data_IF_940880556189
#
_entry.id   IF_940880556189
#
_cell.length_a   1.000
_cell.length_b   1.000
_cell.length_c   1.000
_cell.angle_alpha   90.00
_cell.angle_beta   90.00
_cell.angle_gamma   90.00
#
_symmetry.space_group_name_H-M   'P 1'
#
loop_
_entity.id
_entity.type
_entity.pdbx_description
1 polymer ?
#
# COMPACT_ATOMS: atom_id res chain seq x y z
N UNK A 1 0.53 38.00 6.96
CA UNK A 1 1.19 37.30 8.17
C UNK A 1 1.29 38.63 9.21
N UNK A 2 2.20 39.73 8.56
CA UNK A 2 1.97 40.93 9.81
C UNK A 2 1.03 41.64 10.35
N UNK A 3 0.01 41.90 9.46
CA UNK A 3 -1.21 42.67 9.59
C UNK A 3 -2.31 41.87 10.39
N UNK A 4 -2.50 40.32 9.57
CA UNK A 4 -3.31 39.45 10.16
C UNK A 4 -3.02 38.35 11.38
N UNK A 5 -1.87 38.73 11.80
CA UNK A 5 -1.17 38.23 13.11
C UNK A 5 -1.37 36.89 13.37
N UNK A 6 -1.54 36.20 12.01
CA UNK A 6 -1.80 34.70 11.41
C UNK A 6 -0.28 34.09 11.45
N UNK A 7 -0.03 33.27 11.60
CA UNK A 7 1.06 32.22 10.95
C UNK A 7 0.74 31.39 9.70
N UNK A 8 -0.68 31.23 9.30
CA UNK A 8 -0.74 30.55 8.21
C UNK A 8 -1.03 31.63 6.96
N UNK A 9 -1.11 31.80 5.81
CA UNK A 9 -1.32 32.20 4.36
C UNK A 9 -1.47 31.18 3.54
N UNK A 10 -2.57 31.23 3.19
CA UNK A 10 -2.94 30.20 1.87
C UNK A 10 -2.02 30.31 0.49
N UNK A 11 -1.92 29.06 0.32
CA UNK A 11 -1.11 29.09 -1.13
C UNK A 11 0.06 29.83 -0.90
N UNK A 12 0.35 29.75 0.12
CA UNK A 12 2.35 29.88 0.44
C UNK A 12 3.41 29.39 -0.25
N UNK A 13 4.19 30.21 -0.87
CA UNK A 13 5.27 29.26 -1.04
C UNK A 13 6.26 29.61 -0.94
N UNK A 14 6.74 28.24 -0.06
CA UNK A 14 8.31 27.53 0.67
C UNK A 14 8.93 27.29 -0.01
N UNK A 15 9.44 27.59 -1.45
CA UNK A 15 10.29 27.18 -2.60
C UNK A 15 10.35 27.83 -3.71
N UNK A 16 11.41 28.64 -4.10
CA UNK A 16 11.34 29.28 -4.84
C UNK A 16 11.78 28.23 -6.48
N UNK A 17 11.98 27.19 -6.51
CA UNK A 17 12.62 26.24 -7.49
C UNK A 17 11.58 25.29 -7.41
N UNK A 18 10.46 25.39 -6.93
CA UNK A 18 9.04 24.67 -6.86
C UNK A 18 8.43 25.21 -5.88
N UNK A 19 7.65 25.86 -6.50
CA UNK A 19 6.48 27.00 -6.44
C UNK A 19 4.94 26.23 -6.22
N UNK A 20 4.81 24.77 -6.41
CA UNK A 20 3.95 24.43 -6.22
C UNK A 20 3.95 23.37 -4.79
N UNK A 21 5.09 23.26 -4.10
CA UNK A 21 5.37 22.76 -2.83
C UNK A 21 4.56 23.37 -1.69
N UNK A 22 3.72 22.85 -0.97
CA UNK A 22 3.18 23.71 0.54
C UNK A 22 3.17 22.64 1.50
N UNK A 23 3.16 23.25 2.59
CA UNK A 23 3.82 22.69 3.80
C UNK A 23 2.44 21.73 4.52
N UNK A 24 2.56 20.37 4.62
CA UNK A 24 1.74 19.43 5.25
C UNK A 24 1.96 19.68 6.51
N UNK A 25 0.64 19.89 7.54
CA UNK A 25 0.78 19.85 8.82
C UNK A 25 0.51 18.40 9.30
N UNK A 26 1.36 17.71 9.76
CA UNK A 26 1.43 16.03 10.57
C UNK A 26 1.07 15.89 11.86
N UNK A 27 1.23 16.72 12.12
CA UNK A 27 1.36 16.99 14.11
C UNK A 27 2.16 15.73 14.59
N UNK A 28 3.16 14.93 14.35
CA UNK A 28 4.27 14.40 14.64
C UNK A 28 5.07 15.32 15.79
N UNK A 29 5.60 14.45 17.02
CA UNK A 29 6.95 14.88 17.87
C UNK A 29 8.10 15.05 16.83
N UNK A 30 8.86 15.95 16.83
CA UNK A 30 9.96 16.19 15.84
C UNK A 30 9.93 16.85 14.65
N UNK A 31 8.75 16.24 13.67
CA UNK A 31 8.41 16.85 12.41
C UNK A 31 7.46 17.03 12.37
N UNK A 32 6.46 18.33 13.07
CA UNK A 32 5.48 18.57 12.82
C UNK A 32 4.99 19.40 11.60
N UNK A 33 5.84 19.54 10.36
CA UNK A 33 5.37 19.99 9.28
C UNK A 33 6.38 19.39 8.51
N UNK A 34 5.66 18.64 6.64
CA UNK A 34 6.25 18.11 5.96
C UNK A 34 6.23 18.77 4.68
N UNK A 35 7.21 18.33 4.01
CA UNK A 35 6.62 19.06 1.98
C UNK A 35 7.50 18.40 1.03
N UNK A 36 5.81 18.58 0.06
CA UNK A 36 5.93 17.39 -1.13
C UNK A 36 4.53 17.16 -1.23
N UNK A 37 3.86 16.05 -2.26
CA UNK A 37 2.75 16.15 -1.84
C UNK A 37 2.28 15.00 -1.37
N UNK A 38 0.91 15.15 -1.03
CA UNK A 38 0.26 13.94 -0.61
C UNK A 38 0.01 13.05 -1.81
N UNK A 39 0.12 11.55 -0.94
CA UNK A 39 -0.17 10.43 -2.47
C UNK A 39 -1.48 9.69 -1.41
N UNK A 40 -1.93 9.70 -2.49
CA UNK A 40 -3.12 8.42 -2.01
C UNK A 40 -2.78 7.19 -3.03
N UNK A 41 -2.68 6.30 -2.58
CA UNK A 41 -1.95 4.96 -2.96
C UNK A 41 -3.05 3.69 -2.19
N UNK A 42 -3.20 2.42 -3.44
CA UNK A 42 -3.57 1.20 -3.15
C UNK A 42 -2.92 0.07 -3.08
N UNK A 43 -2.50 -0.73 -2.40
CA UNK A 43 -1.80 -2.23 -2.45
C UNK A 43 -2.53 -3.28 -2.95
N UNK A 44 -2.72 -3.83 -3.79
CA UNK A 44 -3.51 -5.37 -4.14
C UNK A 44 -2.26 -6.21 -4.54
N UNK A 45 -1.94 -7.58 -3.71
CA UNK A 45 -0.77 -8.59 -3.91
C UNK A 45 0.30 -7.76 -4.25
N UNK A 46 0.39 -7.12 -3.00
CA UNK A 46 1.70 -6.40 -3.18
C UNK A 46 2.01 -5.37 -4.30
N UNK A 47 1.32 -5.36 -5.29
CA UNK A 47 1.77 -4.12 -6.37
C UNK A 47 0.71 -2.72 -5.95
N UNK A 48 1.68 -1.64 -6.65
CA UNK A 48 1.35 -0.45 -5.83
C UNK A 48 0.56 0.38 -6.66
N UNK A 49 -0.64 0.86 -6.62
CA UNK A 49 -1.20 1.56 -7.76
C UNK A 49 -1.49 2.77 -6.94
N UNK A 50 -0.61 4.28 -8.09
CA UNK A 50 -1.19 5.29 -7.28
C UNK A 50 -2.32 6.02 -7.94
N UNK A 51 -3.01 6.13 -6.83
CA UNK A 51 -4.66 6.49 -7.50
C UNK A 51 -4.86 8.09 -7.42
N UNK A 52 -3.98 9.00 -6.44
CA UNK A 52 -3.74 10.39 -6.45
C UNK A 52 -2.69 11.05 -6.34
N UNK A 53 -2.44 12.00 -6.71
CA UNK A 53 -1.33 12.72 -6.51
C UNK A 53 -1.71 14.47 -5.99
N UNK A 54 -1.12 15.07 -4.55
CA UNK A 54 -2.27 16.38 -4.60
C UNK A 54 -0.93 17.14 -3.66
N UNK A 55 -0.77 18.05 -4.62
CA UNK A 55 0.16 19.29 -3.83
C UNK A 55 -0.64 20.21 -2.65
N UNK A 56 -1.78 20.23 -2.14
CA UNK A 56 -3.02 20.24 -1.34
C UNK A 56 -2.94 19.69 0.01
N UNK A 57 -3.61 20.56 0.53
CA UNK A 57 -3.77 19.23 2.14
C UNK A 57 -5.32 19.09 2.09
N UNK A 58 -5.55 17.85 1.63
CA UNK A 58 -6.62 17.36 1.15
C UNK A 58 -7.11 16.08 2.51
N UNK A 59 -8.39 16.13 2.75
CA UNK A 59 -8.66 15.06 3.30
C UNK A 59 -8.47 13.47 2.39
N UNK A 60 -7.77 12.97 2.92
CA UNK A 60 -7.51 11.21 2.42
C UNK A 60 -8.66 10.75 2.56
N UNK A 61 -9.73 10.61 4.09
CA UNK A 61 -11.00 9.64 4.23
C UNK A 61 -11.87 9.97 2.99
N UNK A 62 -11.85 11.15 2.57
CA UNK A 62 -12.95 11.10 1.25
C UNK A 62 -12.52 10.23 -0.24
N UNK A 63 -11.22 10.07 -0.13
CA UNK A 63 -11.21 9.35 -1.44
C UNK A 63 -11.36 7.72 -0.99
N UNK A 64 -11.56 7.12 -0.25
CA UNK A 64 -11.97 5.56 -0.07
C UNK A 64 -12.65 5.14 -1.13
N UNK A 65 -14.02 5.58 -1.02
CA UNK A 65 -15.10 5.22 -2.33
C UNK A 65 -14.56 5.31 -3.47
N UNK A 66 -13.78 6.40 -4.05
CA UNK A 66 -13.23 6.21 -5.12
C UNK A 66 -11.75 5.15 -5.40
N UNK A 67 -10.93 4.64 -4.68
CA UNK A 67 -10.08 3.69 -4.64
C UNK A 67 -10.96 2.19 -4.88
N UNK A 68 -12.18 2.15 -3.90
CA UNK A 68 -12.53 0.58 -4.03
C UNK A 68 -13.60 0.60 -5.15
N UNK A 69 -14.24 1.78 -5.87
CA UNK A 69 -14.77 1.43 -7.27
C UNK A 69 -13.64 1.91 -8.28
N UNK A 70 -12.47 2.09 -8.65
CA UNK A 70 -11.47 1.94 -9.53
C UNK A 70 -10.34 0.25 -8.91
N UNK A 71 -10.78 -0.07 -8.03
CA UNK A 71 -10.28 -1.45 -7.89
C UNK A 71 -11.64 -2.61 -8.29
N UNK A 72 -12.95 -2.09 -8.38
CA UNK A 72 -13.88 -2.83 -9.16
C UNK A 72 -13.73 -2.44 -10.46
N UNK A 73 -13.33 -1.72 -10.80
CA UNK A 73 -13.16 -1.37 -12.15
C UNK A 73 -11.99 -2.03 -12.97
N UNK A 74 -11.01 -2.24 -12.13
CA UNK A 74 -9.79 -3.05 -12.60
C UNK A 74 -10.08 -4.74 -12.45
N UNK A 75 -10.71 -5.20 -11.57
CA UNK A 75 -10.98 -6.68 -11.53
C UNK A 75 -12.19 -7.07 -11.65
N UNK A 76 -13.45 -6.52 -12.03
CA UNK A 76 -14.87 -6.86 -12.28
C UNK A 76 -15.80 -7.01 -10.99
N UNK A 77 -14.88 -6.80 -9.65
CA UNK A 77 -15.64 -7.26 -8.30
C UNK A 77 -15.04 -6.59 -6.91
N UNK A 78 -15.83 -6.23 -6.71
CA UNK A 78 -15.33 -5.89 -5.28
C UNK A 78 -14.69 -6.11 -4.13
N UNK A 79 -13.39 -5.81 -3.67
CA UNK A 79 -12.85 -6.26 -2.84
C UNK A 79 -13.23 -7.09 -1.52
N UNK A 80 -12.60 -8.04 -0.83
CA UNK A 80 -13.72 -8.62 0.07
C UNK A 80 -13.16 -7.82 1.63
N UNK A 81 -12.46 -7.43 1.29
CA UNK A 81 -11.85 -6.40 2.91
C UNK A 81 -10.97 -5.79 2.08
N UNK A 82 -10.76 -4.61 2.77
CA UNK A 82 -10.25 -3.21 2.63
C UNK A 82 -9.20 -2.93 3.89
N UNK A 83 -8.12 -2.48 4.21
CA UNK A 83 -7.19 -3.12 4.92
C UNK A 83 -6.39 -1.15 4.76
N UNK A 84 -6.98 -0.39 5.99
CA UNK A 84 -6.79 1.06 5.88
C UNK A 84 -6.18 1.59 7.41
N UNK A 85 -5.64 2.74 7.38
CA UNK A 85 -5.35 3.62 8.50
C UNK A 85 -7.09 4.37 9.18
N UNK A 86 -6.53 4.84 10.63
CA UNK A 86 -7.69 5.20 11.16
C UNK A 86 -8.39 6.40 10.74
N UNK A 87 -8.27 7.25 10.14
CA UNK A 87 -8.13 8.00 9.33
C UNK A 87 -9.72 7.94 8.14
N UNK A 88 -9.54 7.11 7.27
CA UNK A 88 -10.36 6.38 6.45
C UNK A 88 -11.67 5.29 7.25
N UNK A 89 -11.44 5.40 8.39
CA UNK A 89 -12.44 4.43 9.56
C UNK A 89 -13.64 5.28 9.61
N UNK A 90 -13.92 6.41 9.15
CA UNK A 90 -15.09 7.10 9.06
C UNK A 90 -16.40 6.31 8.90
N UNK A 91 -17.77 7.52 9.64
CA UNK A 91 -18.88 6.23 9.94
C UNK A 91 -19.18 6.03 8.46
N UNK A 92 -19.39 7.03 7.47
CA UNK A 92 -19.75 6.97 6.30
C UNK A 92 -18.94 6.13 5.57
N UNK A 93 -17.48 5.98 5.64
CA UNK A 93 -16.85 4.95 4.84
C UNK A 93 -17.50 3.66 5.21
N UNK A 94 -17.65 2.87 6.48
CA UNK A 94 -18.15 2.17 7.26
C UNK A 94 -19.32 1.53 6.97
N UNK A 95 -20.56 2.44 6.67
CA UNK A 95 -21.85 1.92 5.71
C UNK A 95 -22.07 1.67 4.47
N UNK A 96 -21.08 2.86 4.04
CA UNK A 96 -20.93 2.51 2.21
C UNK A 96 -19.67 0.85 2.00
N UNK A 97 -18.81 0.38 2.92
CA UNK A 97 -18.52 -0.30 2.86
C UNK A 97 -19.42 -1.70 2.89
N UNK A 98 -19.86 -1.42 4.13
CA UNK A 98 -21.30 -2.61 4.78
C UNK A 98 -22.04 -2.59 3.83
N UNK A 99 -22.74 -1.75 3.12
CA UNK A 99 -23.88 -1.64 1.67
C UNK A 99 -23.11 -2.47 0.88
N UNK A 100 -22.06 -2.68 0.40
CA UNK A 100 -21.20 -3.76 -0.26
C UNK A 100 -20.90 -4.80 0.04
N UNK A 101 -21.12 -5.12 1.18
CA UNK A 101 -20.30 -6.51 1.49
C UNK A 101 -19.11 -6.42 1.90
N UNK A 102 -18.43 -5.43 2.01
CA UNK A 102 -16.93 -4.77 2.07
C UNK A 102 -16.43 -5.11 3.32
N UNK A 103 -15.80 -5.78 4.29
CA UNK A 103 -15.42 -5.60 5.36
C UNK A 103 -13.78 -4.68 5.36
N UNK A 104 -14.36 -3.81 6.37
CA UNK A 104 -13.34 -2.87 6.27
C UNK A 104 -12.67 -3.00 8.03
N UNK A 105 -10.95 -3.08 7.91
CA UNK A 105 -10.40 -3.26 8.79
C UNK A 105 -10.27 -2.18 10.07
N UNK A 106 -9.95 -3.01 11.45
CA UNK A 106 -9.59 -2.38 12.47
C UNK A 106 -10.80 -2.77 13.56
N UNK A 107 -10.90 -1.67 14.66
CA UNK A 107 -11.80 -2.17 15.71
C UNK A 107 -13.30 -1.72 15.49
N UNK A 108 -13.91 -2.35 15.98
CA UNK A 108 -15.96 -2.03 16.02
C UNK A 108 -15.66 -0.76 16.68
N UNK A 109 -16.54 0.23 15.91
CA UNK A 109 -17.74 0.79 16.85
C UNK A 109 -18.05 1.15 18.16
N UNK A 110 -17.81 1.97 19.15
CA UNK A 110 -18.29 2.02 20.72
C UNK A 110 -17.07 1.29 21.48
N UNK A 111 -17.32 1.01 22.50
CA UNK A 111 -16.53 0.74 23.53
C UNK A 111 -15.78 -0.95 23.66
N UNK A 112 -14.94 -0.75 23.33
CA UNK A 112 -14.02 -2.22 22.87
C UNK A 112 -14.68 -3.55 24.26
N UNK A 113 -15.20 -4.47 23.51
CA UNK A 113 -15.53 -6.07 24.50
C UNK A 113 -14.54 -5.92 25.73
N UNK A 114 -15.09 -6.45 26.95
CA UNK A 114 -14.07 -6.96 27.80
C UNK A 114 -13.07 -8.14 27.66
N UNK A 115 -13.35 -9.05 26.90
CA UNK A 115 -13.07 -10.23 26.59
C UNK A 115 -13.78 -9.86 24.84
N UNK A 116 -12.08 -10.16 23.90
CA UNK A 116 -12.13 -10.49 22.40
C UNK A 116 -11.72 -11.85 22.22
N UNK A 117 -12.42 -12.51 21.66
CA UNK A 117 -12.21 -13.87 21.45
C UNK A 117 -10.17 -13.77 20.32
N UNK A 118 -9.82 -15.04 20.60
CA UNK A 118 -8.52 -15.59 19.93
C UNK A 118 -9.05 -15.14 18.53
N UNK A 119 -9.56 -15.49 18.14
CA UNK A 119 -10.17 -15.43 16.84
C UNK A 119 -10.24 -14.07 16.30
N UNK A 120 -10.90 -13.03 16.77
CA UNK A 120 -10.83 -11.62 16.60
C UNK A 120 -9.29 -11.40 16.86
N UNK A 121 -8.29 -11.95 17.70
CA UNK A 121 -7.26 -11.23 17.81
C UNK A 121 -6.07 -11.31 16.67
N UNK A 122 -6.70 -12.79 16.32
CA UNK A 122 -5.38 -13.83 15.31
C UNK A 122 -6.01 -12.56 13.84
N UNK A 123 -7.35 -12.37 13.90
CA UNK A 123 -7.89 -11.44 12.06
C UNK A 123 -7.30 -9.94 12.69
N UNK A 124 -7.62 -9.43 14.04
CA UNK A 124 -6.70 -8.07 13.85
C UNK A 124 -4.77 -8.14 13.64
N UNK A 125 -4.35 -8.95 13.97
CA UNK A 125 -2.83 -8.93 13.76
C UNK A 125 -2.62 -9.38 12.27
N UNK A 126 -3.28 -10.72 11.64
CA UNK A 126 -3.36 -10.75 10.16
C UNK A 126 -3.69 -9.19 9.40
N UNK A 127 -4.80 -8.20 9.97
CA UNK A 127 -5.07 -7.14 9.11
C UNK A 127 -3.69 -5.67 9.97
N UNK A 128 -3.33 -5.86 10.72
CA UNK A 128 -2.40 -5.07 10.94
C UNK A 128 -0.95 -5.41 10.08
N UNK A 129 -0.88 -6.65 9.89
CA UNK A 129 0.21 -7.03 8.96
C UNK A 129 0.39 -6.60 7.31
N UNK A 130 -1.15 -6.79 6.93
CA UNK A 130 -1.76 -6.17 5.75
C UNK A 130 -1.26 -4.91 5.65
N UNK A 131 -1.71 -3.95 6.22
CA UNK A 131 -1.56 -2.25 6.68
C UNK A 131 -0.19 -2.21 6.53
N UNK A 132 1.08 -3.19 7.54
CA UNK A 132 2.35 -2.79 7.05
C UNK A 132 2.98 -3.03 5.95
N UNK A 133 2.33 -3.87 5.54
CA UNK A 133 2.81 -4.24 3.94
C UNK A 133 2.62 -2.74 2.79
N UNK A 134 2.05 -1.91 2.84
CA UNK A 134 2.03 -0.71 2.18
C UNK A 134 3.10 0.42 3.07
N UNK A 135 3.13 0.73 4.49
CA UNK A 135 4.11 1.37 4.75
C UNK A 135 5.70 1.33 4.29
N UNK A 136 5.89 -0.68 4.09
CA UNK A 136 7.09 -1.41 3.81
C UNK A 136 7.52 -0.90 2.27
N UNK A 137 6.07 -0.48 1.43
CA UNK A 137 6.09 -0.43 -0.28
C UNK A 137 6.62 1.16 -0.35
N UNK A 138 6.10 2.36 0.50
CA UNK A 138 6.38 3.98 0.69
C UNK A 138 8.26 3.83 1.20
N UNK A 139 8.72 3.06 2.24
CA UNK A 139 9.85 2.66 3.19
C UNK A 139 10.91 2.42 1.67
N UNK A 140 10.18 1.27 0.96
CA UNK A 140 11.26 1.04 -0.39
C UNK A 140 11.17 2.09 -1.50
N UNK A 141 10.03 2.78 -1.84
CA UNK A 141 10.10 3.75 -3.37
C UNK A 141 11.05 5.01 -2.34
N UNK A 142 10.91 5.51 -0.58
CA UNK A 142 11.61 6.07 -0.38
C UNK A 142 13.23 6.28 -0.35
N UNK A 143 13.93 4.73 0.54
CA UNK A 143 15.04 4.32 0.09
C UNK A 143 16.08 3.81 -0.86
N UNK A 144 15.52 3.17 -1.93
CA UNK A 144 16.01 2.18 -2.72
C UNK A 144 15.35 3.27 -4.14
N UNK A 145 14.18 3.66 -4.24
CA UNK A 145 13.79 4.69 -5.63
C UNK A 145 13.37 6.38 -5.80
N UNK A 146 14.38 6.73 -4.49
CA UNK A 146 14.15 8.31 -4.68
C UNK A 146 13.25 8.93 -4.72
N UNK A 147 12.22 8.36 -3.62
CA UNK A 147 10.94 9.04 -3.76
C UNK A 147 11.13 10.03 -2.69
N UNK A 148 11.92 9.95 -1.81
CA UNK A 148 11.98 10.90 -1.27
C UNK A 148 12.68 12.50 -1.41
N UNK A 149 13.36 12.66 -2.48
CA UNK A 149 14.27 13.30 -3.20
C UNK A 149 13.57 13.26 -4.54
N UNK A 150 12.63 14.12 -4.79
CA UNK A 150 12.16 14.86 -6.57
C UNK A 150 12.86 15.92 -6.25
N UNK A 151 13.56 15.72 -7.71
CA UNK A 151 14.35 17.28 -8.10
C UNK A 151 13.90 18.05 -9.12
N UNK A 152 12.71 17.69 -9.56
CA UNK A 152 11.74 17.94 -10.73
C UNK A 152 11.39 19.45 -10.57
N UNK A 153 11.32 20.50 -11.38
CA UNK A 153 10.97 21.58 -10.84
C UNK A 153 9.47 22.13 -11.03
N UNK A 154 8.97 21.84 -12.18
CA UNK A 154 7.54 21.52 -12.53
C UNK A 154 6.35 20.47 -11.82
N UNK A 155 5.32 21.17 -11.80
CA UNK A 155 4.14 20.27 -11.01
C UNK A 155 4.45 18.85 -12.00
N UNK A 156 4.14 18.91 -12.90
CA UNK A 156 3.68 17.64 -14.22
C UNK A 156 5.34 17.04 -14.00
N UNK A 157 5.99 17.44 -14.39
CA UNK A 157 7.27 16.93 -14.23
C UNK A 157 7.80 16.11 -12.52
N UNK A 158 7.33 16.39 -11.69
CA UNK A 158 7.35 16.30 -10.36
C UNK A 158 6.29 15.35 -9.94
N UNK A 159 5.20 15.12 -10.89
CA UNK A 159 4.31 13.85 -10.75
C UNK A 159 4.18 13.09 -11.84
N UNK A 160 4.95 12.90 -12.95
CA UNK A 160 6.16 12.08 -13.37
C UNK A 160 6.89 11.07 -12.73
N UNK A 161 7.83 12.06 -12.07
CA UNK A 161 9.12 11.12 -11.35
C UNK A 161 8.21 10.27 -9.78
N UNK A 162 7.32 10.55 -9.80
CA UNK A 162 6.44 10.10 -8.37
C UNK A 162 5.63 8.87 -9.03
N UNK A 163 5.42 8.93 -10.41
CA UNK A 163 4.73 8.22 -10.96
C UNK A 163 5.26 6.71 -11.23
N UNK A 164 6.67 7.38 -12.20
CA UNK A 164 7.83 6.02 -12.92
C UNK A 164 8.14 5.48 -11.46
N UNK A 165 8.50 6.48 -10.25
CA UNK A 165 8.73 5.91 -9.11
C UNK A 165 8.25 4.02 -8.26
N UNK A 166 6.69 4.45 -8.36
CA UNK A 166 5.74 3.59 -8.20
C UNK A 166 5.98 2.32 -9.12
N UNK A 167 6.15 2.84 -10.57
CA UNK A 167 5.87 1.70 -11.66
C UNK A 167 7.17 0.88 -11.62
N UNK A 168 8.29 1.51 -10.91
CA UNK A 168 9.90 0.88 -10.93
C UNK A 168 9.68 -0.14 -9.51
N UNK A 169 9.02 0.05 -8.28
CA UNK A 169 8.69 -0.52 -6.95
C UNK A 169 7.91 -1.60 -7.30
N UNK A 170 7.06 -1.79 -8.59
CA UNK A 170 6.42 -2.78 -9.02
C UNK A 170 7.13 -3.63 -10.27
N UNK A 171 8.16 -2.94 -11.15
CA UNK A 171 8.69 -3.51 -12.07
C UNK A 171 9.87 -4.57 -11.22
N UNK A 172 10.36 -3.75 -9.99
CA UNK A 172 11.14 -4.88 -9.16
C UNK A 172 10.94 -5.74 -7.86
N UNK A 173 9.59 -5.72 -7.80
CA UNK A 173 8.69 -7.10 -7.61
C UNK A 173 8.35 -8.20 -8.17
N UNK A 174 7.84 -7.51 -9.75
CA UNK A 174 7.60 -8.98 -10.61
C UNK A 174 9.55 -9.17 -11.19
N UNK A 175 10.09 -8.47 -11.24
CA UNK A 175 11.94 -9.25 -11.23
C UNK A 175 12.07 -9.88 -10.13
N UNK A 176 11.90 -9.94 -9.27
CA UNK A 176 11.94 -10.83 -7.93
C UNK A 176 11.21 -12.02 -8.09
N UNK A 177 10.04 -12.19 -8.49
CA UNK A 177 9.23 -12.93 -8.56
C UNK A 177 9.48 -13.99 -9.93
N UNK A 178 10.07 -13.52 -11.09
CA UNK A 178 10.82 -14.52 -12.03
C UNK A 178 11.64 -14.63 -11.84
N UNK A 179 13.16 -14.22 -10.73
CA UNK A 179 14.42 -14.47 -10.58
C UNK A 179 14.21 -15.66 -9.64
N UNK A 180 13.07 -15.57 -8.63
CA UNK A 180 12.67 -16.61 -7.70
C UNK A 180 12.35 -18.26 -8.39
N UNK A 181 11.46 -17.92 -9.48
CA UNK A 181 10.78 -18.91 -10.63
C UNK A 181 12.37 -19.19 -11.43
N UNK A 182 12.61 -18.74 -11.91
CA UNK A 182 14.04 -19.10 -12.71
C UNK A 182 15.06 -19.72 -11.92
N UNK A 183 15.65 -19.44 -10.69
CA UNK A 183 16.50 -20.17 -9.77
C UNK A 183 15.54 -21.02 -8.99
N UNK A 184 14.22 -21.34 -8.78
CA UNK A 184 13.65 -22.70 -8.66
C UNK A 184 13.70 -23.37 -9.73
N UNK A 185 13.56 -23.19 -10.80
CA UNK A 185 13.65 -24.22 -12.17
C UNK A 185 15.07 -24.67 -12.32
N UNK A 186 16.54 -23.76 -12.04
CA UNK A 186 17.33 -23.96 -12.49
C UNK A 186 18.27 -25.18 -11.70
N UNK A 187 17.61 -24.94 -10.48
CA UNK A 187 17.94 -25.62 -8.94
C UNK A 187 17.08 -27.43 -9.43
N UNK A 188 15.96 -27.12 -9.70
CA UNK A 188 15.38 -28.51 -9.90
C UNK A 188 16.18 -29.32 -11.17
N UNK A 189 15.96 -28.68 -11.93
CA UNK A 189 16.72 -29.13 -13.36
C UNK A 189 18.70 -29.62 -12.89
N UNK A 190 19.12 -29.13 -11.98
CA UNK A 190 20.57 -29.48 -11.64
C UNK A 190 20.57 -30.79 -10.69
N UNK A 191 18.99 -30.55 -9.87
CA UNK A 191 18.80 -31.68 -9.05
C UNK A 191 18.66 -33.14 -9.31
N UNK A 192 17.62 -33.07 -10.54
CA UNK A 192 17.46 -33.81 -11.76
C UNK A 192 18.22 -34.92 -11.99
N UNK A 193 19.69 -34.09 -12.75
CA UNK A 193 20.79 -34.34 -12.93
C UNK A 193 21.65 -35.42 -12.17
N UNK A 194 21.92 -34.88 -11.16
CA UNK A 194 22.48 -35.33 -9.73
C UNK A 194 22.65 -36.59 -9.22
N UNK A 195 20.71 -36.52 -9.50
CA UNK A 195 19.72 -37.47 -8.23
C UNK A 195 19.31 -38.70 -9.04
N UNK A 196 19.61 -38.97 -10.13
CA UNK A 196 19.19 -40.14 -11.09
C UNK A 196 19.45 -41.33 -10.08
N UNK A 197 19.93 -41.46 -9.33
CA UNK A 197 20.64 -42.64 -8.43
C UNK A 197 19.55 -42.81 -7.19
N UNK A 198 18.51 -42.27 -6.29
CA UNK A 198 17.87 -42.01 -5.06
C UNK A 198 16.72 -41.90 -5.22
N UNK A 199 15.45 -42.71 -5.65
CA UNK A 199 14.10 -42.54 -5.57
C UNK A 199 13.46 -42.38 -3.81
N UNK A 200 13.11 -41.40 -3.80
CA UNK A 200 12.30 -41.69 -2.79
C UNK A 200 12.45 -40.50 -1.43
N UNK A 201 11.33 -39.77 -1.89
CA UNK A 201 10.74 -38.66 -0.25
C UNK A 201 10.84 -37.31 -0.36
N UNK A 202 11.09 -36.67 -1.71
CA UNK A 202 11.01 -35.45 -1.97
C UNK A 202 9.85 -34.40 -2.56
N UNK A 203 9.13 -35.26 -3.00
CA UNK A 203 7.50 -34.94 -3.86
C UNK A 203 7.30 -34.15 -2.69
N UNK A 204 7.08 -34.76 -1.53
CA UNK A 204 6.03 -33.92 -0.56
C UNK A 204 6.03 -32.80 0.06
N UNK A 205 7.44 -31.73 -0.20
CA UNK A 205 7.95 -31.00 0.06
C UNK A 205 7.82 -29.96 -0.51
N UNK A 206 7.71 -30.34 -1.88
CA UNK A 206 7.60 -29.59 -3.15
C UNK A 206 6.02 -29.23 -3.53
N UNK A 207 5.00 -30.39 -3.06
CA UNK A 207 3.90 -30.44 -3.67
C UNK A 207 3.43 -29.20 -2.65
N UNK A 208 3.99 -29.29 -1.24
CA UNK A 208 3.18 -28.21 -0.20
C UNK A 208 3.83 -26.97 -0.40
N UNK A 209 5.17 -26.69 -1.00
CA UNK A 209 5.36 -25.32 -1.30
C UNK A 209 4.65 -24.34 -2.86
N UNK A 210 4.44 -25.06 -3.58
CA UNK A 210 3.78 -25.35 -5.05
C UNK A 210 2.06 -24.80 -4.64
N UNK A 211 1.62 -25.48 -3.30
CA UNK A 211 0.26 -25.83 -3.39
C UNK A 211 0.01 -24.20 -2.18
N UNK A 212 1.38 -23.80 -1.39
CA UNK A 212 1.26 -22.55 -0.89
C UNK A 212 1.40 -21.62 -1.54
N UNK A 213 2.28 -21.39 -2.77
CA UNK A 213 2.15 -20.26 -3.90
C UNK A 213 1.27 -20.29 -4.74
N UNK A 214 0.04 -21.38 -4.88
CA UNK A 214 -0.89 -21.66 -5.70
C UNK A 214 -2.15 -20.66 -4.89
N UNK A 215 -2.44 -21.53 -3.94
CA UNK A 215 -3.15 -21.11 -2.50
C UNK A 215 -2.91 -19.44 -2.41
N UNK A 216 -1.89 -18.89 -2.38
CA UNK A 216 -1.85 -17.09 -2.20
C UNK A 216 -1.94 -17.24 -3.59
N UNK A 217 -1.99 -17.46 -4.60
CA UNK A 217 -2.57 -16.89 -5.83
C UNK A 217 -4.04 -16.60 -6.29
N UNK A 218 -4.59 -17.62 -5.67
CA UNK A 218 -6.13 -17.96 -5.76
C UNK A 218 -7.02 -17.44 -4.61
N UNK A 219 -6.38 -16.69 -3.59
CA UNK A 219 -7.34 -16.47 -2.51
C UNK A 219 -6.95 -15.00 -1.92
N UNK A 220 -8.12 -14.63 -1.14
CA UNK A 220 -8.00 -13.16 -1.06
C UNK A 220 -8.10 -11.88 -1.59
N UNK A 221 -8.38 -11.50 -2.77
CA UNK A 221 -8.54 -10.16 -3.31
C UNK A 221 -8.51 -9.11 -1.88
N UNK A 222 -7.69 -8.70 -1.69
CA UNK A 222 -7.22 -7.56 -0.29
C UNK A 222 -6.90 -6.17 -0.82
N UNK A 223 -7.92 -4.93 -0.77
CA UNK A 223 -7.37 -3.85 -0.57
C UNK A 223 -6.63 -3.15 0.36
N UNK A 224 -5.37 -2.75 0.03
CA UNK A 224 -4.54 -1.65 1.13
C UNK A 224 -5.01 -0.43 0.51
N UNK A 225 -5.45 0.88 1.20
CA UNK A 225 -5.31 2.51 1.06
C UNK A 225 -4.57 2.77 2.01
N UNK A 226 -3.56 4.19 1.39
CA UNK A 226 -3.42 4.63 2.14
C UNK A 226 -2.62 6.25 1.79
#
# INVERSE_FOLDING_TARGET
MWENKTQSVPQRIVSLTQPHIRPIVRGKAGKPIEFGAKLSVSCVDNYVFLDRISWENLNESCHLKEQVEKYREMFGYYPESVHVDKIYRTRENRNWCKERGIRISGPKLGRPPKNVSEEEKKQARSDESFRNAIEGKFGQAKSSFSLNLVMTKLPETSETSIAITFLVVNLSRLLRQFLSLYLWLFINIKTDELFNHNYINENYIYSKFIERKIINWQGNYRLLAA
#
